data_IF_173308355255
#
_entry.id   IF_173308355255
#
_cell.length_a   1.000
_cell.length_b   1.000
_cell.length_c   1.000
_cell.angle_alpha   90.00
_cell.angle_beta   90.00
_cell.angle_gamma   90.00
#
_symmetry.space_group_name_H-M   'P 1'
#
loop_
_entity.id
_entity.type
_entity.pdbx_description
1 polymer ?
#
# COMPACT_ATOMS: atom_id res chain seq x y z
N UNK A 1 10.35 23.29 -10.53
CA UNK A 1 8.84 24.21 -10.81
C UNK A 1 8.15 23.17 -12.19
N UNK A 2 8.59 22.63 -13.21
CA UNK A 2 8.05 22.31 -14.17
C UNK A 2 7.48 20.74 -14.05
N UNK A 3 7.83 20.35 -13.09
CA UNK A 3 6.92 18.58 -12.88
C UNK A 3 6.03 18.92 -12.00
N UNK A 4 5.40 20.11 -10.98
CA UNK A 4 4.46 20.17 -10.34
C UNK A 4 3.21 20.58 -11.13
N UNK A 5 3.40 21.01 -11.93
CA UNK A 5 2.41 21.29 -13.26
C UNK A 5 1.28 19.74 -14.09
N UNK A 6 2.09 19.01 -14.34
CA UNK A 6 1.97 17.87 -14.81
C UNK A 6 1.05 16.61 -13.67
N UNK A 7 1.56 16.78 -12.77
CA UNK A 7 1.57 15.86 -11.02
C UNK A 7 0.10 16.51 -11.33
N UNK A 8 0.16 17.36 -10.94
CA UNK A 8 -1.07 18.65 -10.56
C UNK A 8 -2.11 17.91 -11.17
N UNK A 9 -1.68 17.54 -12.63
CA UNK A 9 -3.12 17.66 -13.53
C UNK A 9 -3.02 15.80 -14.08
N UNK A 10 -2.46 14.98 -13.21
CA UNK A 10 -2.19 13.80 -13.38
C UNK A 10 -1.78 13.14 -14.84
N UNK A 11 -0.79 13.84 -15.31
CA UNK A 11 0.07 13.83 -16.84
C UNK A 11 0.66 12.45 -16.34
N UNK A 12 0.83 11.71 -17.46
CA UNK A 12 2.09 10.39 -17.08
C UNK A 12 3.41 10.18 -17.44
N UNK A 13 3.60 11.84 -17.36
CA UNK A 13 4.96 12.35 -18.68
C UNK A 13 4.58 14.03 -18.34
N UNK A 14 6.11 14.43 -18.26
CA UNK A 14 6.31 15.63 -18.24
C UNK A 14 6.56 16.13 -19.81
N UNK A 15 5.17 16.99 -20.03
CA UNK A 15 5.32 17.81 -21.51
C UNK A 15 6.57 18.40 -22.29
N UNK A 16 7.30 18.28 -22.82
CA UNK A 16 8.23 19.21 -23.40
C UNK A 16 8.04 20.57 -23.42
N UNK A 17 8.58 21.33 -23.46
CA UNK A 17 8.50 23.15 -23.59
C UNK A 17 9.26 23.24 -24.42
N UNK A 18 9.99 22.75 -25.00
CA UNK A 18 10.98 23.19 -26.83
C UNK A 18 10.53 23.79 -27.83
N UNK A 19 8.84 23.68 -27.79
CA UNK A 19 8.43 23.69 -29.12
C UNK A 19 8.36 23.57 -30.73
N UNK A 20 8.95 22.15 -30.55
CA UNK A 20 9.42 20.96 -31.67
C UNK A 20 8.49 20.49 -31.93
N UNK A 21 7.92 20.21 -33.18
CA UNK A 21 6.65 19.47 -33.42
C UNK A 21 7.36 17.83 -33.60
N UNK A 22 8.53 17.86 -33.53
CA UNK A 22 9.22 16.51 -33.93
C UNK A 22 9.99 16.04 -32.73
N UNK A 23 9.24 16.72 -31.60
CA UNK A 23 10.53 16.15 -29.81
C UNK A 23 9.96 15.07 -29.63
N UNK A 24 10.78 14.22 -30.14
CA UNK A 24 11.06 12.62 -28.96
C UNK A 24 9.78 12.68 -27.99
N UNK A 25 10.18 13.60 -26.96
CA UNK A 25 9.72 13.67 -25.50
C UNK A 25 8.57 14.43 -25.57
N UNK A 26 7.91 14.82 -26.57
CA UNK A 26 6.35 14.81 -27.02
C UNK A 26 5.90 13.50 -27.72
N UNK A 27 6.45 13.04 -27.64
CA UNK A 27 5.44 11.70 -28.67
C UNK A 27 5.09 11.39 -27.34
N UNK A 28 3.59 10.24 -27.50
CA UNK A 28 3.00 9.32 -26.31
C UNK A 28 4.27 7.92 -26.32
N UNK A 29 5.10 8.10 -25.57
CA UNK A 29 5.42 7.03 -24.60
C UNK A 29 4.40 6.37 -23.79
N UNK A 30 4.52 4.70 -23.88
CA UNK A 30 4.03 4.20 -23.07
C UNK A 30 3.76 4.49 -21.45
N UNK A 31 2.84 4.31 -20.90
CA UNK A 31 2.65 4.60 -19.62
C UNK A 31 3.72 4.34 -18.69
N UNK A 32 4.68 3.29 -19.35
CA UNK A 32 5.52 2.45 -18.29
C UNK A 32 6.59 3.27 -16.92
N UNK A 33 5.80 4.09 -16.04
CA UNK A 33 6.26 4.64 -15.59
C UNK A 33 5.41 6.01 -15.04
N UNK A 34 3.88 5.69 -15.25
CA UNK A 34 2.87 6.83 -14.58
C UNK A 34 2.97 6.45 -13.01
N UNK A 35 2.66 7.86 -12.06
CA UNK A 35 3.12 7.78 -11.06
C UNK A 35 0.99 7.46 -11.04
N UNK A 36 1.45 6.50 -9.78
CA UNK A 36 -0.18 5.58 -9.96
C UNK A 36 -0.39 5.97 -7.98
N UNK A 37 -1.48 6.99 -7.98
CA UNK A 37 -1.94 7.62 -7.06
C UNK A 37 -3.33 6.90 -6.61
N UNK A 38 -3.20 6.38 -5.30
CA UNK A 38 -4.49 5.57 -4.69
C UNK A 38 -5.08 6.59 -3.49
N UNK A 39 -6.68 6.40 -3.90
CA UNK A 39 -7.24 6.99 -3.21
C UNK A 39 -8.06 5.99 -2.58
N UNK A 40 -8.28 6.10 -1.42
CA UNK A 40 -9.43 5.39 -0.68
C UNK A 40 -10.80 6.32 -0.54
N UNK A 41 -11.52 5.29 -0.54
CA UNK A 41 -13.12 6.41 -0.28
C UNK A 41 -14.29 5.40 0.00
N UNK A 42 -15.19 5.61 0.58
CA UNK A 42 -16.70 4.54 0.39
C UNK A 42 -16.86 4.52 -0.96
N UNK A 43 -17.68 3.42 -0.88
CA UNK A 43 -18.35 3.01 -2.38
C UNK A 43 -19.35 4.32 -3.02
N UNK A 44 -20.21 4.57 -1.58
CA UNK A 44 -21.40 5.57 -1.73
C UNK A 44 -21.02 7.58 -1.79
N UNK A 45 -19.47 7.03 -1.39
CA UNK A 45 -19.33 8.75 -1.93
C UNK A 45 -19.28 8.64 -3.37
N UNK A 46 -18.29 7.81 -3.89
CA UNK A 46 -18.29 7.84 -5.31
C UNK A 46 -19.13 7.73 -6.16
N UNK A 47 -20.62 7.24 -5.77
CA UNK A 47 -21.51 6.64 -6.44
C UNK A 47 -22.86 8.02 -6.69
N UNK A 48 -21.59 9.21 -5.36
CA UNK A 48 -22.74 10.46 -4.90
C UNK A 48 -23.95 10.15 -4.26
N UNK A 49 -24.41 8.95 -3.32
CA UNK A 49 -25.11 8.74 -2.30
C UNK A 49 -24.60 9.34 -0.94
N UNK A 50 -23.09 10.03 -0.76
CA UNK A 50 -22.40 9.83 0.65
C UNK A 50 -21.70 11.17 0.63
N UNK A 51 -21.63 12.21 0.62
CA UNK A 51 -20.59 13.44 1.23
C UNK A 51 -19.38 12.75 1.91
N UNK A 52 -18.94 11.68 2.64
CA UNK A 52 -18.29 11.34 3.52
C UNK A 52 -16.91 11.68 2.32
N UNK A 53 -15.65 12.28 3.28
CA UNK A 53 -14.49 12.41 2.49
C UNK A 53 -13.88 10.78 2.41
N UNK A 54 -12.80 11.33 1.28
CA UNK A 54 -11.63 10.16 0.87
C UNK A 54 -10.71 10.43 1.51
N UNK A 55 -9.71 9.70 1.49
CA UNK A 55 -7.95 9.72 1.91
C UNK A 55 -7.27 9.33 0.79
N UNK A 56 -5.97 10.69 0.93
CA UNK A 56 -4.95 10.19 -0.21
C UNK A 56 -3.79 10.15 0.64
N UNK A 57 -2.67 9.06 0.84
CA UNK A 57 -1.53 9.11 1.45
C UNK A 57 -1.10 10.00 1.06
N UNK A 58 -0.38 10.84 2.35
CA UNK A 58 0.85 11.88 2.36
C UNK A 58 0.10 13.57 1.86
N UNK A 59 -1.13 12.94 1.94
CA UNK A 59 -1.71 14.67 1.67
C UNK A 59 -2.87 14.68 2.93
N UNK A 60 -3.62 13.36 3.16
CA UNK A 60 -4.89 13.04 3.99
C UNK A 60 -6.30 13.42 3.41
N UNK A 61 -6.95 14.08 3.84
CA UNK A 61 -8.69 13.61 3.64
C UNK A 61 -9.08 14.75 2.63
N UNK A 62 -9.96 14.27 1.64
CA UNK A 62 -10.42 14.96 0.14
C UNK A 62 -11.67 14.92 0.43
N UNK A 63 -11.86 16.01 -0.05
CA UNK A 63 -13.79 16.01 -0.13
C UNK A 63 -14.16 15.12 -1.05
N UNK A 64 -15.61 14.98 -0.63
CA UNK A 64 -16.66 14.28 -1.18
C UNK A 64 -16.38 14.20 -2.59
N UNK A 65 -16.34 16.34 -3.49
CA UNK A 65 -16.55 16.62 -4.91
C UNK A 65 -15.38 15.98 -5.15
N UNK A 66 -14.13 16.40 -4.79
CA UNK A 66 -12.79 15.62 -5.28
C UNK A 66 -12.76 14.23 -5.35
N UNK A 67 -13.31 13.54 -4.80
CA UNK A 67 -13.54 12.20 -5.02
C UNK A 67 -13.97 11.63 -6.01
N UNK A 68 -15.24 12.27 -6.03
CA UNK A 68 -16.31 11.71 -7.23
C UNK A 68 -15.66 12.32 -8.83
N UNK A 69 -14.22 13.77 -8.57
CA UNK A 69 -14.09 13.98 -9.67
C UNK A 69 -12.86 13.39 -10.02
N UNK A 70 -11.93 12.93 -9.25
CA UNK A 70 -10.58 11.61 -9.74
C UNK A 70 -11.71 10.18 -9.99
N UNK A 71 -12.71 9.38 -9.14
CA UNK A 71 -13.58 8.68 -9.55
C UNK A 71 -13.84 8.38 -11.16
N UNK A 72 -14.38 9.72 -12.20
CA UNK A 72 -15.16 10.10 -13.16
C UNK A 72 -13.92 9.53 -13.94
N UNK A 73 -12.03 9.75 -13.86
CA UNK A 73 -11.07 9.08 -14.87
C UNK A 73 -10.13 8.37 -14.31
N UNK A 74 -10.66 8.06 -12.97
CA UNK A 74 -9.83 6.94 -12.29
C UNK A 74 -10.10 5.24 -12.23
N UNK A 75 -9.50 4.09 -12.12
CA UNK A 75 -9.74 2.64 -12.28
C UNK A 75 -10.24 2.55 -11.04
N UNK A 76 -11.47 1.98 -10.58
CA UNK A 76 -11.93 1.53 -8.93
C UNK A 76 -11.72 0.24 -9.05
N UNK A 77 -11.25 -0.10 -7.70
CA UNK A 77 -10.86 -1.09 -7.34
C UNK A 77 -11.58 -1.45 -5.84
N UNK A 78 -12.36 -2.40 -5.68
CA UNK A 78 -12.66 -2.67 -4.40
C UNK A 78 -12.08 -3.42 -3.49
N UNK A 79 -11.69 -2.73 -2.15
CA UNK A 79 -10.49 -2.89 -1.06
C UNK A 79 -11.32 -3.90 -0.47
N UNK A 80 -11.31 -5.32 -0.40
CA UNK A 80 -11.81 -6.68 0.02
C UNK A 80 -11.57 -6.37 1.81
N UNK A 81 -12.85 -5.98 2.50
CA UNK A 81 -12.48 -6.59 3.98
C UNK A 81 -13.15 -7.89 4.10
N UNK A 82 -11.96 -8.67 4.95
CA UNK A 82 -11.64 -9.89 5.71
C UNK A 82 -13.37 -9.98 6.12
N UNK A 83 -14.34 -10.91 5.95
CA UNK A 83 -15.93 -11.05 6.49
C UNK A 83 -15.36 -11.34 7.59
N UNK A 84 -16.28 -11.34 8.85
CA UNK A 84 -16.26 -11.93 10.16
C UNK A 84 -16.63 -13.35 10.03
N UNK A 85 -15.66 -14.15 10.90
CA UNK A 85 -16.44 -15.33 11.37
C UNK A 85 -17.66 -15.80 11.17
N UNK A 86 -18.29 -16.99 10.49
CA UNK A 86 -19.61 -17.33 10.64
C UNK A 86 -20.45 -17.50 11.56
N UNK A 87 -19.87 -17.35 12.58
CA UNK A 87 -20.67 -18.09 14.12
C UNK A 87 -20.51 -16.22 15.45
N UNK A 88 -20.08 -15.52 14.52
CA UNK A 88 -20.33 -14.02 15.61
C UNK A 88 -21.95 -13.65 15.23
N UNK A 89 -22.97 -13.51 15.51
CA UNK A 89 -24.02 -12.47 15.63
C UNK A 89 -23.88 -11.32 14.74
N UNK A 90 -23.86 -11.12 13.74
CA UNK A 90 -23.89 -9.35 13.52
C UNK A 90 -24.54 -8.55 14.60
N UNK A 91 -24.01 -7.34 14.54
CA UNK A 91 -25.21 -6.28 15.83
C UNK A 91 -25.77 -6.15 15.05
N UNK A 92 -26.81 -6.44 15.88
CA UNK A 92 -28.39 -6.05 15.67
C UNK A 92 -28.61 -4.44 14.89
N UNK A 93 -28.16 -3.95 13.66
CA UNK A 93 -29.11 -3.03 13.26
C UNK A 93 -30.45 -3.09 12.72
N UNK A 94 -31.16 -2.12 13.56
CA UNK A 94 -32.57 -2.44 13.24
C UNK A 94 -32.70 -1.19 11.62
N UNK A 95 -32.85 -2.31 10.75
CA UNK A 95 -33.92 -1.65 9.83
C UNK A 95 -34.25 -2.54 9.14
N UNK A 96 -35.70 -2.70 8.90
CA UNK A 96 -36.54 -2.78 7.99
C UNK A 96 -36.31 -2.18 6.51
N UNK A 97 -35.96 -3.04 5.79
CA UNK A 97 -36.25 -2.90 4.16
C UNK A 97 -36.69 -4.47 3.27
N UNK A 98 -37.79 -5.03 3.12
CA UNK A 98 -37.84 -5.93 1.86
C UNK A 98 -37.17 -5.34 0.54
N UNK A 99 -36.30 -6.45 -0.35
CA UNK A 99 -36.56 -5.95 -1.26
C UNK A 99 -35.87 -7.39 -1.94
N UNK A 100 -36.14 -8.33 -2.16
CA UNK A 100 -35.97 -9.30 -3.14
C UNK A 100 -35.15 -9.39 -4.67
N UNK A 101 -33.84 -9.77 -4.59
CA UNK A 101 -33.20 -9.61 -5.90
C UNK A 101 -32.35 -11.08 -6.19
N UNK A 102 -32.72 -11.32 -7.38
CA UNK A 102 -32.34 -12.77 -7.48
C UNK A 102 -30.55 -13.11 -7.65
N UNK A 103 -30.41 -14.27 -8.03
CA UNK A 103 -29.27 -14.92 -7.98
C UNK A 103 -28.08 -14.23 -8.91
N UNK A 104 -26.92 -13.85 -9.13
CA UNK A 104 -25.96 -13.69 -9.76
C UNK A 104 -24.45 -13.95 -9.53
N UNK A 105 -24.37 -16.05 -9.85
CA UNK A 105 -23.32 -16.09 -9.40
C UNK A 105 -21.63 -15.67 -9.43
N UNK A 106 -21.03 -16.03 -8.52
CA UNK A 106 -19.21 -15.15 -8.26
C UNK A 106 -18.74 -16.29 -8.20
N UNK A 107 -17.94 -16.24 -9.36
CA UNK A 107 -16.49 -17.25 -9.84
C UNK A 107 -16.04 -17.53 -8.54
N UNK A 108 -15.94 -18.83 -8.45
CA UNK A 108 -15.36 -19.58 -7.38
C UNK A 108 -14.46 -19.33 -6.66
N UNK A 109 -13.87 -18.54 -5.84
CA UNK A 109 -12.63 -18.49 -4.93
C UNK A 109 -12.63 -19.43 -3.70
N UNK A 110 -11.83 -20.19 -3.97
CA UNK A 110 -11.54 -21.21 -3.15
C UNK A 110 -10.75 -20.46 -1.46
N UNK A 111 -11.90 -20.09 -0.59
CA UNK A 111 -11.48 -19.48 0.50
C UNK A 111 -11.42 -20.85 1.39
N UNK A 112 -9.96 -20.16 2.11
CA UNK A 112 -9.58 -21.12 3.18
C UNK A 112 -10.24 -20.70 4.12
N UNK A 113 -11.02 -22.19 5.29
CA UNK A 113 -12.41 -22.05 6.03
C UNK A 113 -12.21 -20.90 7.20
N UNK A 114 -10.83 -20.19 7.28
CA UNK A 114 -10.70 -19.91 8.60
C UNK A 114 -10.16 -17.86 8.33
N UNK A 115 -10.29 -17.83 7.29
CA UNK A 115 -9.42 -16.63 6.83
C UNK A 115 -8.11 -16.28 6.92
N UNK A 116 -7.31 -17.42 7.54
CA UNK A 116 -5.59 -17.35 6.90
C UNK A 116 -5.69 -17.75 5.82
N UNK A 117 -3.90 -16.82 5.81
CA UNK A 117 -3.70 -17.74 4.55
C UNK A 117 -2.22 -18.41 4.41
N UNK A 118 -1.83 -19.36 4.11
CA UNK A 118 -1.45 -20.40 3.98
C UNK A 118 0.56 -20.35 4.10
N UNK A 119 0.72 -18.63 3.64
CA UNK A 119 2.18 -18.80 3.48
C UNK A 119 2.23 -17.81 4.44
N UNK A 120 3.89 -17.57 4.83
CA UNK A 120 4.33 -16.49 5.58
C UNK A 120 4.12 -14.94 4.68
N UNK A 121 4.01 -14.59 3.79
CA UNK A 121 3.77 -13.16 2.81
C UNK A 121 2.36 -13.54 2.25
N UNK A 122 1.57 -12.20 2.76
CA UNK A 122 -0.06 -11.97 3.01
C UNK A 122 -0.37 -11.95 1.44
N UNK A 123 -1.18 -12.13 0.88
CA UNK A 123 -1.60 -11.91 -0.36
C UNK A 123 -1.99 -10.65 -0.57
N UNK A 124 -1.65 -9.94 -2.24
CA UNK A 124 -1.73 -8.57 -2.42
C UNK A 124 -3.42 -8.34 -1.67
N UNK A 125 -4.32 -9.16 -1.95
CA UNK A 125 -5.67 -8.47 -1.04
C UNK A 125 -5.44 -8.12 0.59
N UNK A 126 -4.97 -9.14 0.97
CA UNK A 126 -4.78 -9.03 2.48
C UNK A 126 -3.75 -7.83 3.04
N UNK A 127 -2.21 -7.93 1.86
CA UNK A 127 -1.67 -6.69 1.93
C UNK A 127 -2.35 -5.38 1.89
N UNK A 128 -3.33 -5.14 1.18
CA UNK A 128 -4.39 -3.69 0.70
C UNK A 128 -5.22 -3.55 2.08
N UNK A 129 -5.75 -4.52 2.82
CA UNK A 129 -6.50 -4.14 3.57
C UNK A 129 -5.91 -3.86 4.58
N UNK A 130 -4.94 -4.27 4.76
CA UNK A 130 -3.94 -4.10 6.37
C UNK A 130 -3.11 -2.53 6.10
N UNK A 131 -2.52 -2.30 4.98
CA UNK A 131 -2.24 -0.61 4.67
C UNK A 131 -3.56 0.08 4.56
N UNK A 132 -4.36 -0.24 4.24
CA UNK A 132 -5.66 0.55 4.26
C UNK A 132 -5.97 0.76 5.33
N UNK A 133 -6.00 -0.52 6.60
CA UNK A 133 -6.46 -0.52 7.85
C UNK A 133 -5.71 0.65 8.83
N UNK A 134 -4.82 0.25 8.49
CA UNK A 134 -3.66 0.71 9.78
C UNK A 134 -2.74 2.58 9.25
N UNK A 135 -2.84 2.41 7.91
CA UNK A 135 -2.66 3.79 7.45
C UNK A 135 -0.82 4.43 7.64
N UNK A 136 -0.94 3.71 8.91
CA UNK A 136 0.51 4.09 9.31
C UNK A 136 1.51 3.23 10.63
N UNK A 137 2.06 3.65 10.77
CA UNK A 137 3.00 2.55 11.80
C UNK A 137 2.34 2.47 12.96
N UNK A 138 2.00 1.02 13.49
CA UNK A 138 1.06 1.03 14.59
C UNK A 138 1.59 0.90 16.48
N UNK A 139 2.92 1.64 16.24
CA UNK A 139 3.89 1.53 17.26
C UNK A 139 3.31 2.80 17.82
N UNK A 140 2.90 3.23 19.16
CA UNK A 140 2.27 4.53 19.89
C UNK A 140 3.77 5.69 19.57
N UNK A 141 2.82 6.66 19.11
CA UNK A 141 3.31 8.11 19.08
C UNK A 141 3.82 8.11 17.83
N UNK A 142 4.15 6.92 16.60
CA UNK A 142 4.82 6.71 15.12
C UNK A 142 3.48 6.85 14.02
N UNK A 143 3.64 8.26 13.37
CA UNK A 143 2.79 8.30 12.12
C UNK A 143 3.73 7.82 10.77
N UNK A 144 4.78 7.08 11.05
CA UNK A 144 5.56 6.82 9.67
C UNK A 144 4.40 5.93 8.38
N UNK A 145 4.31 6.61 7.18
CA UNK A 145 3.43 6.41 6.56
C UNK A 145 3.51 4.68 5.77
N UNK A 146 2.58 4.23 5.44
CA UNK A 146 2.48 2.74 4.71
C UNK A 146 4.13 2.48 3.76
N UNK A 147 4.41 3.29 2.99
CA UNK A 147 5.68 3.41 1.97
C UNK A 147 6.61 3.06 2.97
N UNK A 148 6.80 3.23 4.44
CA UNK A 148 7.80 2.94 4.84
C UNK A 148 7.79 2.16 6.66
N UNK A 149 6.90 1.00 5.72
CA UNK A 149 5.93 0.19 6.85
C UNK A 149 6.25 -1.51 6.19
N UNK A 150 6.47 -2.23 6.97
CA UNK A 150 7.09 -3.81 6.72
C UNK A 150 5.17 -4.45 7.55
N UNK A 151 5.00 -4.93 6.60
CA UNK A 151 3.74 -5.88 7.62
C UNK A 151 4.62 -6.95 8.30
N UNK A 152 4.13 -7.20 9.70
CA UNK A 152 4.72 -7.46 10.64
C UNK A 152 3.41 -8.62 11.02
N UNK A 153 3.85 -9.55 11.61
CA UNK A 153 3.05 -10.93 12.13
C UNK A 153 3.33 -10.61 14.15
N UNK A 154 1.82 -10.35 14.48
CA UNK A 154 2.07 -10.48 16.38
C UNK A 154 2.46 -11.33 17.01
N UNK A 155 1.70 -12.41 16.65
CA UNK A 155 2.57 -14.12 17.18
C UNK A 155 3.38 -14.04 15.72
N UNK A 156 4.55 -14.58 16.04
CA UNK A 156 5.63 -15.01 14.82
C UNK A 156 4.89 -16.24 13.81
N UNK A 157 5.07 -16.27 12.82
CA UNK A 157 5.15 -17.37 11.53
C UNK A 157 6.03 -18.60 11.83
N UNK A 158 5.88 -19.65 11.93
CA UNK A 158 4.35 -20.15 11.67
C UNK A 158 3.63 -20.43 12.82
N UNK A 159 4.00 -20.12 13.93
CA UNK A 159 2.99 -20.05 15.08
C UNK A 159 1.61 -19.33 15.44
N UNK A 160 1.87 -17.84 14.62
CA UNK A 160 0.81 -17.59 14.25
C UNK A 160 0.63 -17.81 13.06
N UNK A 161 -0.75 -17.82 12.28
CA UNK A 161 -0.93 -17.62 10.82
C UNK A 161 -0.99 -16.04 10.23
N UNK A 162 -0.57 -16.05 9.06
CA UNK A 162 -1.00 -14.77 8.18
C UNK A 162 -2.29 -14.87 8.03
N UNK A 163 -3.12 -13.61 9.19
CA UNK A 163 -4.20 -13.34 9.19
C UNK A 163 -4.56 -12.00 9.52
N UNK A 164 -5.50 -11.10 9.23
CA UNK A 164 -5.96 -10.16 9.56
C UNK A 164 -5.73 -9.06 10.80
N UNK A 165 -5.92 -10.60 11.94
CA UNK A 165 -5.94 -10.48 13.43
C UNK A 165 -4.68 -10.32 14.25
N UNK A 166 -3.84 -10.88 13.33
CA UNK A 166 -2.33 -11.25 13.36
C UNK A 166 -1.19 -10.56 12.80
N UNK A 167 -1.56 -10.18 11.54
CA UNK A 167 -0.52 -8.91 11.08
C UNK A 167 -1.16 -7.37 10.90
N UNK A 168 -0.04 -6.78 11.01
CA UNK A 168 -0.05 -5.20 10.88
C UNK A 168 1.37 -4.49 10.67
N UNK A 169 0.87 -2.84 10.55
CA UNK A 169 2.04 -2.44 10.10
C UNK A 169 3.08 -1.83 10.91
N UNK A 170 4.46 -2.03 10.97
CA UNK A 170 5.28 -1.48 11.96
C UNK A 170 6.53 -0.59 10.78
N UNK A 171 6.83 0.53 11.29
CA UNK A 171 8.08 1.35 10.05
C UNK A 171 9.22 0.21 10.80
N UNK A 172 9.98 0.35 9.89
CA UNK A 172 11.56 -0.97 9.91
C UNK A 172 11.94 -0.34 11.00
N UNK A 173 12.51 0.56 12.31
CA UNK A 173 12.64 0.97 13.28
C UNK A 173 11.83 -0.16 14.21
N UNK A 174 10.64 0.01 14.40
CA UNK A 174 9.54 -0.42 15.14
C UNK A 174 9.49 -2.04 15.02
N UNK A 175 9.89 -2.60 14.08
CA UNK A 175 9.49 -3.94 13.56
C UNK A 175 11.17 -4.56 14.28
N UNK A 176 12.17 -3.77 14.09
CA UNK A 176 13.57 -4.44 14.59
C UNK A 176 13.05 -3.99 16.05
N UNK A 177 12.73 -2.82 17.06
CA UNK A 177 12.30 -2.92 18.15
C UNK A 177 12.04 -4.09 19.30
N UNK A 178 10.86 -4.34 18.77
CA UNK A 178 9.88 -5.35 18.59
C UNK A 178 10.97 -7.42 18.56
N UNK A 179 11.54 -7.25 17.90
CA UNK A 179 12.44 -8.52 17.32
C UNK A 179 13.52 -8.27 18.00
N UNK A 180 14.44 -7.23 18.60
CA UNK A 180 15.48 -7.16 18.98
C UNK A 180 16.02 -6.72 19.94
N UNK A 181 15.15 -5.80 20.26
CA UNK A 181 15.01 -5.37 22.19
C UNK A 181 14.45 -5.74 22.96
N UNK A 182 14.93 -6.13 24.25
CA UNK A 182 14.09 -6.91 25.06
C UNK A 182 13.33 -6.16 25.95
N UNK A 183 12.40 -6.90 25.95
CA UNK A 183 11.36 -6.56 27.24
C UNK A 183 10.49 -5.69 26.44
N UNK A 184 10.17 -5.90 25.15
CA UNK A 184 8.95 -5.59 24.31
C UNK A 184 8.04 -6.91 24.12
N UNK A 185 6.72 -6.41 24.39
CA UNK A 185 5.45 -7.22 23.88
C UNK A 185 4.46 -6.42 23.16
N UNK A 186 4.13 -7.61 21.68
CA UNK A 186 2.52 -6.80 21.58
C UNK A 186 1.47 -8.03 21.39
N UNK A 187 0.59 -7.20 21.24
CA UNK A 187 -0.70 -8.19 21.28
C UNK A 187 -1.88 -7.62 20.04
N UNK A 188 -2.38 -7.73 19.48
CA UNK A 188 -3.40 -7.42 18.21
C UNK A 188 -4.79 -8.37 18.52
N UNK A 189 -5.64 -7.22 18.48
CA UNK A 189 -7.07 -7.78 18.58
C UNK A 189 -7.36 -7.94 17.33
N UNK A 190 -8.78 -8.34 17.27
CA UNK A 190 -9.85 -8.66 16.33
C UNK A 190 -9.74 -7.79 15.20
N UNK A 191 -10.27 -6.56 16.00
CA UNK A 191 -10.68 -4.90 15.18
C UNK A 191 -9.02 -4.59 14.78
N UNK A 192 -8.00 -4.87 14.99
CA UNK A 192 -7.05 -4.32 14.63
C UNK A 192 -6.56 -3.52 15.36
N UNK A 193 -6.91 -3.08 16.70
CA UNK A 193 -5.85 -2.36 17.75
C UNK A 193 -5.28 -3.50 18.09
N UNK A 194 -3.79 -2.62 18.55
CA UNK A 194 -2.59 -3.00 19.41
C UNK A 194 -2.43 -2.86 20.57
N UNK A 195 -2.17 -3.52 21.36
CA UNK A 195 -1.42 -3.18 22.25
C UNK A 195 -0.34 -3.08 23.02
N UNK A 196 0.33 -2.64 22.86
CA UNK A 196 1.89 -2.76 23.33
C UNK A 196 2.06 -2.43 24.77
N UNK A 197 3.30 -3.74 25.42
CA UNK A 197 3.70 -3.12 26.63
C UNK A 197 5.08 -3.05 26.52
N UNK A 198 5.77 -2.17 27.47
CA UNK A 198 6.86 -1.39 27.15
C UNK A 198 7.64 -2.41 28.35
N UNK A 199 9.35 -2.48 28.37
CA UNK A 199 10.44 -3.02 29.43
C UNK A 199 9.75 -2.52 30.59
N UNK A 200 9.42 -1.14 30.62
CA UNK A 200 8.98 -1.12 31.93
C UNK A 200 7.61 -1.30 32.61
N UNK A 201 7.18 -1.89 31.82
CA UNK A 201 5.97 -2.42 32.08
C UNK A 201 4.32 -1.77 31.95
N UNK A 202 4.50 -0.29 31.20
CA UNK A 202 3.64 0.31 30.98
C UNK A 202 3.03 0.09 29.32
N UNK A 203 1.78 0.13 29.44
CA UNK A 203 0.91 -0.94 28.37
C UNK A 203 0.17 0.65 27.53
N UNK A 204 0.67 0.61 26.08
CA UNK A 204 -0.48 1.67 25.34
C UNK A 204 -1.32 0.86 24.31
N UNK A 205 -2.42 1.13 24.17
CA UNK A 205 -3.69 0.93 22.99
C UNK A 205 -3.47 1.89 21.74
N UNK A 206 -3.35 1.44 20.58
CA UNK A 206 -3.08 1.99 19.40
C UNK A 206 -4.53 1.26 18.55
N UNK A 207 -5.55 2.27 17.89
CA UNK A 207 -6.37 2.04 16.96
C UNK A 207 -6.07 1.92 15.87
N UNK A 208 -6.16 1.30 14.82
CA UNK A 208 -6.77 1.28 13.40
C UNK A 208 -6.52 3.12 13.04
N UNK A 209 -5.55 3.72 12.21
CA UNK A 209 -5.87 5.01 12.16
C UNK A 209 -7.30 5.24 10.63
N UNK A 210 -7.07 3.90 9.85
CA UNK A 210 -7.95 3.98 8.56
C UNK A 210 -9.24 3.43 9.58
N UNK A 211 -9.76 2.73 10.47
CA UNK A 211 -10.65 2.88 11.18
C UNK A 211 -11.44 3.79 11.41
N UNK A 212 -10.59 5.03 11.65
CA UNK A 212 -11.53 6.78 12.09
C UNK A 212 -12.21 6.90 10.89
N UNK A 213 -11.66 7.06 9.83
CA UNK A 213 -12.07 7.74 8.82
C UNK A 213 -13.12 6.51 8.08
N UNK A 214 -12.97 5.10 7.79
CA UNK A 214 -14.05 4.13 7.18
C UNK A 214 -14.15 2.99 8.62
N UNK A 215 -15.09 3.55 9.24
CA UNK A 215 -15.27 1.80 10.47
C UNK A 215 -15.61 0.90 10.14
N UNK A 216 -15.67 0.35 8.58
CA UNK A 216 -15.90 -1.11 8.11
C UNK A 216 -14.33 -1.52 8.00
N UNK A 217 -13.14 -0.64 8.50
CA UNK A 217 -12.06 -1.87 8.20
C UNK A 217 -11.48 -1.88 9.65
N UNK A 218 -12.31 -1.70 10.48
CA UNK A 218 -11.68 -1.82 11.99
C UNK A 218 -13.17 -3.47 12.63
N UNK A 219 -14.19 -3.69 11.72
CA UNK A 219 -14.80 -4.86 11.60
C UNK A 219 -13.98 -6.19 12.17
N UNK A 220 -14.40 -6.63 13.36
CA UNK A 220 -13.76 -8.14 13.67
C UNK A 220 -13.63 -9.28 12.60
N UNK A 221 -12.04 -9.21 12.43
CA UNK A 221 -11.67 -10.25 11.38
C UNK A 221 -11.55 -12.05 12.27
N UNK A 222 -11.88 -12.16 13.03
CA UNK A 222 -11.86 -13.15 13.53
C UNK A 222 -11.16 -13.50 15.25
N UNK A 223 -11.19 -14.10 15.83
CA UNK A 223 -10.44 -14.49 17.22
C UNK A 223 -9.57 -15.40 16.41
N UNK A 224 -8.18 -15.46 16.69
CA UNK A 224 -7.70 -16.50 16.66
C UNK A 224 -6.78 -17.44 17.89
N UNK A 225 -6.91 -18.55 18.13
CA UNK A 225 -6.56 -19.23 19.34
C UNK A 225 -5.34 -19.68 19.24
N UNK A 226 -4.38 -18.22 19.40
CA UNK A 226 -3.14 -17.91 19.40
C UNK A 226 -2.58 -18.31 20.85
N UNK A 227 -1.50 -19.32 21.20
CA UNK A 227 -0.65 -19.33 22.23
C UNK A 227 -0.08 -18.23 22.97
N UNK A 228 -0.52 -18.06 23.90
CA UNK A 228 -0.20 -17.17 24.97
C UNK A 228 1.43 -16.46 24.30
N UNK A 229 1.13 -15.41 24.60
CA UNK A 229 2.39 -14.54 24.31
C UNK A 229 3.20 -15.16 24.81
N UNK A 230 4.59 -15.30 24.43
CA UNK A 230 5.70 -15.85 24.98
C UNK A 230 6.11 -14.78 26.43
N UNK A 231 6.83 -14.45 27.37
CA UNK A 231 7.27 -14.08 28.24
C UNK A 231 8.10 -12.79 27.85
N UNK A 232 8.29 -11.98 28.18
CA UNK A 232 9.11 -11.12 27.42
C UNK A 232 10.48 -11.20 27.26
N UNK A 233 11.10 -11.27 26.51
CA UNK A 233 12.69 -11.32 25.96
C UNK A 233 13.38 -10.75 26.85
N UNK A 234 13.98 -11.43 27.89
CA UNK A 234 15.13 -10.53 28.65
C UNK A 234 16.58 -10.52 28.09
N UNK A 235 16.76 -11.13 27.54
CA UNK A 235 18.16 -11.77 26.89
C UNK A 235 18.75 -10.09 26.56
N UNK A 236 19.79 -9.60 27.09
CA UNK A 236 20.59 -8.78 26.33
C UNK A 236 21.10 -8.87 25.64
N UNK A 237 21.45 -9.74 24.80
CA UNK A 237 22.26 -10.46 24.33
C UNK A 237 21.37 -10.18 22.87
N UNK A 238 20.39 -10.13 22.79
CA UNK A 238 19.58 -9.76 21.94
C UNK A 238 19.46 -8.71 20.74
N UNK A 239 19.99 -7.68 21.08
CA UNK A 239 20.11 -6.80 20.33
C UNK A 239 21.88 -6.29 19.43
N UNK A 240 22.45 -7.50 20.20
CA UNK A 240 23.92 -7.83 19.23
C UNK A 240 23.20 -8.03 17.87
N UNK A 241 22.16 -9.30 18.18
CA UNK A 241 21.81 -9.22 16.28
C UNK A 241 21.06 -8.97 15.33
N UNK A 242 20.64 -7.64 15.91
CA UNK A 242 19.78 -6.69 15.04
C UNK A 242 20.92 -6.18 14.34
N UNK A 243 20.34 -6.42 12.94
CA UNK A 243 20.79 -5.94 11.66
C UNK A 243 21.55 -4.50 11.59
N UNK A 244 22.99 -4.64 11.34
CA UNK A 244 23.74 -3.22 11.58
C UNK A 244 23.43 -2.51 9.99
N UNK A 245 23.36 -1.28 9.85
CA UNK A 245 23.46 -0.92 8.16
C UNK A 245 24.87 -1.48 7.86
N UNK A 246 24.90 -1.44 6.69
CA UNK A 246 26.63 -1.56 5.93
C UNK A 246 27.13 -0.17 5.73
N UNK A 247 25.83 1.00 5.03
CA UNK A 247 26.30 2.34 4.56
C UNK A 247 24.98 3.24 5.42
N UNK A 248 25.42 4.30 5.33
CA UNK A 248 24.31 5.42 6.18
C UNK A 248 23.57 5.31 5.40
N UNK A 249 22.20 6.05 5.11
CA UNK A 249 21.32 6.58 4.42
C UNK A 249 21.51 7.66 3.38
N UNK A 250 22.30 8.03 3.88
CA UNK A 250 22.74 9.18 2.46
C UNK A 250 23.65 8.20 1.16
N UNK A 251 24.42 7.30 1.86
CA UNK A 251 25.14 6.75 0.71
C UNK A 251 23.65 5.68 0.52
N UNK A 252 23.11 4.95 0.64
CA UNK A 252 22.03 4.40 -0.14
C UNK A 252 21.08 5.09 -1.08
N UNK A 253 21.26 6.15 -0.47
CA UNK A 253 20.28 7.17 -1.65
C UNK A 253 21.26 7.86 -2.42
N UNK A 254 22.65 7.86 -2.52
CA UNK A 254 23.33 8.97 -3.57
C UNK A 254 23.18 7.23 -4.65
N UNK A 255 23.85 6.06 -3.87
CA UNK A 255 23.99 4.88 -4.67
C UNK A 255 22.74 4.42 -5.84
N UNK A 256 21.39 5.11 -4.94
CA UNK A 256 19.86 4.68 -5.89
C UNK A 256 20.09 6.13 -7.17
N UNK A 257 20.02 7.08 -6.26
CA UNK A 257 20.41 8.29 -7.64
C UNK A 257 21.47 7.95 -8.72
N UNK A 258 22.54 7.46 -8.30
CA UNK A 258 23.76 6.81 -9.56
C UNK A 258 23.51 6.15 -10.21
N UNK A 259 22.73 4.67 -9.25
CA UNK A 259 21.99 3.91 -10.99
C UNK A 259 20.71 4.14 -11.27
N UNK A 260 19.65 5.05 -10.80
CA UNK A 260 18.85 5.16 -12.08
C UNK A 260 19.79 6.34 -13.01
N UNK A 261 20.74 7.14 -12.85
CA UNK A 261 21.25 8.13 -13.42
C UNK A 261 22.14 7.10 -14.77
N UNK A 262 22.59 6.13 -14.43
CA UNK A 262 23.57 5.56 -15.31
C UNK A 262 22.54 4.79 -15.77
N UNK A 263 21.36 3.77 -15.36
CA UNK A 263 20.21 3.47 -16.42
C UNK A 263 19.41 4.59 -17.61
N UNK A 264 19.27 5.55 -17.05
CA UNK A 264 19.23 6.25 -18.27
C UNK A 264 20.12 7.36 -18.85
N UNK A 265 21.19 7.02 -18.26
CA UNK A 265 22.44 7.28 -19.25
C UNK A 265 22.26 6.44 -20.67
N UNK A 266 22.16 4.89 -20.50
CA UNK A 266 22.28 3.63 -21.13
C UNK A 266 21.11 3.77 -22.13
N UNK A 267 19.84 4.29 -21.47
CA UNK A 267 18.61 4.30 -22.42
C UNK A 267 18.32 5.45 -23.81
N UNK A 268 19.65 6.35 -22.68
CA UNK A 268 19.51 7.74 -23.95
C UNK A 268 20.24 7.17 -24.85
N UNK A 269 21.76 6.74 -24.69
CA UNK A 269 22.42 6.05 -25.87
C UNK A 269 21.82 4.97 -27.07
N UNK A 270 20.42 4.42 -26.22
CA UNK A 270 20.80 3.20 -26.93
C UNK A 270 19.56 3.73 -27.53
N UNK A 271 18.81 5.18 -27.85
CA UNK A 271 17.71 6.08 -28.45
C UNK A 271 18.34 6.70 -29.16
N UNK A 272 19.51 7.16 -28.85
CA UNK A 272 20.08 8.25 -30.15
C UNK A 272 20.78 6.96 -30.94
N UNK A 273 21.40 5.75 -30.70
CA UNK A 273 21.72 4.78 -31.76
C UNK A 273 20.79 4.10 -32.42
N UNK A 274 19.34 4.09 -31.75
CA UNK A 274 18.62 4.16 -32.92
C UNK A 274 18.22 5.37 -33.75
N UNK A 275 17.69 6.43 -33.09
CA UNK A 275 17.78 7.66 -34.20
C UNK A 275 18.78 7.82 -35.34
N UNK A 276 19.97 7.16 -34.78
CA UNK A 276 20.88 7.54 -36.33
C UNK A 276 20.64 6.35 -36.86
N UNK A 277 20.62 5.53 -36.53
CA UNK A 277 20.57 4.48 -37.64
C UNK A 277 19.18 4.31 -38.31
N UNK A 278 18.02 4.94 -37.66
CA UNK A 278 16.67 5.47 -38.87
C UNK A 278 16.99 6.43 -39.67
N UNK A 279 18.27 7.36 -39.43
CA UNK A 279 18.41 8.84 -40.10
C UNK A 279 19.55 7.58 -41.19
N UNK A 280 20.25 7.36 -40.58
CA UNK A 280 21.16 6.46 -42.15
C UNK A 280 20.22 5.79 -43.17
N UNK A 281 18.86 4.70 -42.61
CA UNK A 281 18.10 3.99 -43.37
C UNK A 281 17.11 5.29 -44.04
N UNK A 282 17.33 6.04 -43.88
CA UNK A 282 16.38 7.08 -44.42
C UNK A 282 17.02 7.74 -45.52
N UNK A 283 18.49 8.42 -45.54
CA UNK A 283 19.50 8.38 -46.65
C UNK A 283 19.47 7.96 -47.21
N UNK A 284 19.80 6.25 -47.19
CA UNK A 284 19.72 5.09 -48.07
C UNK A 284 18.28 4.76 -49.15
N UNK A 285 16.94 5.49 -48.72
CA UNK A 285 16.02 5.10 -49.01
C UNK A 285 15.77 6.22 -50.97
N UNK A 286 15.96 5.43 -51.46
CA UNK A 286 15.47 6.37 -53.38
C UNK A 286 13.84 5.56 -52.98
N UNK A 287 13.38 6.48 -53.56
CA UNK A 287 11.88 6.42 -53.86
C UNK A 287 11.89 5.63 -55.19
N UNK A 288 10.49 4.66 -55.08
CA UNK A 288 10.59 3.99 -56.81
C UNK A 288 10.55 5.06 -57.52
N UNK A 289 10.69 4.64 -59.26
CA UNK A 289 10.35 5.92 -59.89
C UNK A 289 8.72 5.79 -60.15
N UNK A 290 8.35 7.26 -60.54
CA UNK A 290 6.99 7.22 -61.22
C UNK A 290 6.99 6.95 -62.11
N UNK A 291 5.44 6.53 -61.92
CA UNK A 291 5.07 5.39 -63.33
C UNK A 291 4.48 6.36 -64.42
#
# INVERSE_FOLDING_TARGET
ADAIGPLARLEAHLVCRCGRDDCPAAQKRAAANAAVVHVLAQRATVDGTSDAPGYLPGYGILPAESVRNLAGRATIKPVRVPAPPRDQPAPATDTDSDEQSGPTEPAESVEAPDGHEPGYRPSVALSEFIRWRDLTCRFPGCDAPVARCDIDHTAPWPVGPTHPSNTKLYCRAHHLIKTFCPGWTDRQFPDGTVEITTPTGHTYLTEPHGAALFPDLAHPTGDLNLPAPPAPNTDPTRGAKMPKRTQTREQDRQDRINEERRLRAELNNDLETERQYQAWLAEQYEPPPPF
#
